data_IF_625100823832
#
_entry.id   IF_625100823832
#
_cell.length_a   1.000
_cell.length_b   1.000
_cell.length_c   1.000
_cell.angle_alpha   90.00
_cell.angle_beta   90.00
_cell.angle_gamma   90.00
#
_symmetry.space_group_name_H-M   'P 1'
#
loop_
_entity.id
_entity.type
_entity.pdbx_description
1 polymer ?
#
# COMPACT_ATOMS: atom_id res chain seq x y z
N UNK A 1 8.98 -24.05 2.07
CA UNK A 1 9.67 -23.00 1.75
C UNK A 1 9.51 -22.49 3.10
N UNK A 2 10.91 -22.74 3.98
CA UNK A 2 10.82 -21.86 4.95
C UNK A 2 11.11 -20.52 4.92
N UNK A 3 10.25 -19.38 5.42
CA UNK A 3 9.80 -18.14 5.64
C UNK A 3 10.82 -17.14 5.88
N UNK A 4 11.39 -16.68 4.78
CA UNK A 4 12.50 -15.35 5.55
C UNK A 4 12.23 -14.15 5.72
N UNK A 5 11.57 -13.86 7.14
CA UNK A 5 11.10 -12.75 7.65
C UNK A 5 11.64 -11.70 7.00
N UNK A 6 11.19 -10.09 6.66
CA UNK A 6 11.76 -9.38 6.24
C UNK A 6 12.51 -8.59 7.36
N UNK A 7 13.59 -8.87 6.67
CA UNK A 7 14.82 -8.03 7.84
C UNK A 7 14.12 -6.42 7.38
N UNK A 8 15.01 -5.41 8.75
CA UNK A 8 14.68 -3.64 8.02
C UNK A 8 15.86 -3.38 7.18
N UNK A 9 17.23 -4.29 7.36
CA UNK A 9 18.15 -4.02 6.38
C UNK A 9 18.07 -4.04 4.99
N UNK A 10 16.58 -4.91 4.06
CA UNK A 10 16.23 -4.38 2.99
C UNK A 10 15.54 -3.22 2.81
N UNK A 11 15.25 -2.65 3.82
CA UNK A 11 14.66 -1.14 3.87
C UNK A 11 15.46 0.20 3.49
N UNK A 12 16.82 -0.27 3.97
CA UNK A 12 17.79 1.24 3.53
C UNK A 12 18.61 0.95 2.17
N UNK A 13 17.82 1.19 0.93
CA UNK A 13 18.85 1.69 -0.02
C UNK A 13 18.10 2.69 -0.74
N UNK A 14 19.30 3.99 -0.52
CA UNK A 14 18.84 5.18 -1.16
C UNK A 14 19.16 5.09 -2.41
N UNK A 15 18.30 5.59 -3.27
CA UNK A 15 18.44 5.70 -4.79
C UNK A 15 18.36 6.42 -5.64
N UNK A 16 19.23 7.27 -6.22
CA UNK A 16 19.28 8.18 -6.99
C UNK A 16 18.79 7.71 -8.29
N UNK A 17 17.30 8.13 -8.76
CA UNK A 17 16.93 8.57 -10.20
C UNK A 17 16.88 6.82 -10.77
N UNK A 18 15.91 6.43 -11.16
CA UNK A 18 14.90 5.04 -11.99
C UNK A 18 15.27 5.24 -12.91
N UNK A 19 16.11 4.35 -13.76
CA UNK A 19 16.02 3.48 -14.97
C UNK A 19 16.16 2.41 -15.91
N UNK A 20 15.56 2.13 -16.90
CA UNK A 20 14.99 0.73 -17.32
C UNK A 20 16.06 -0.57 -17.00
N UNK A 21 15.57 -1.31 -16.76
CA UNK A 21 16.21 -2.94 -16.25
C UNK A 21 15.75 -3.73 -15.45
N UNK A 22 15.90 -3.75 -13.87
CA UNK A 22 15.87 -4.80 -12.98
C UNK A 22 14.84 -3.90 -11.61
N UNK A 23 14.00 -2.39 -12.16
CA UNK A 23 14.14 -1.81 -11.16
C UNK A 23 12.10 -2.08 -10.34
N UNK A 24 12.58 -2.94 -9.33
CA UNK A 24 12.00 -2.88 -7.44
C UNK A 24 11.12 -1.29 -7.85
N UNK A 25 9.99 -1.49 -7.69
CA UNK A 25 9.27 0.41 -7.66
C UNK A 25 9.47 0.59 -6.15
N UNK A 26 10.11 1.58 -5.50
CA UNK A 26 9.81 1.88 -4.41
C UNK A 26 8.06 2.52 -3.63
N UNK A 27 8.23 1.59 -2.46
CA UNK A 27 6.87 2.48 -1.93
C UNK A 27 7.25 2.60 -0.16
N UNK A 28 6.80 3.48 0.15
CA UNK A 28 7.57 4.34 1.44
C UNK A 28 6.09 3.99 2.29
N UNK A 29 6.32 4.05 3.76
CA UNK A 29 5.72 3.22 4.67
C UNK A 29 5.69 4.87 6.01
N UNK A 30 4.47 5.16 5.99
CA UNK A 30 4.80 6.33 7.10
C UNK A 30 3.39 5.82 8.30
N UNK A 31 4.33 5.95 9.63
CA UNK A 31 3.22 6.04 10.84
C UNK A 31 2.75 7.17 11.09
N UNK A 32 1.89 7.37 12.21
CA UNK A 32 1.25 8.07 12.60
C UNK A 32 0.89 9.93 11.82
N UNK A 33 1.05 9.18 10.63
CA UNK A 33 0.69 10.43 9.94
C UNK A 33 -0.78 10.64 10.44
N UNK A 34 -1.09 12.29 10.27
CA UNK A 34 -2.55 13.00 9.91
C UNK A 34 -3.11 12.43 9.07
N UNK A 35 -2.62 12.30 7.86
CA UNK A 35 -3.68 11.38 6.83
C UNK A 35 -3.91 10.13 7.51
N UNK A 36 -3.34 9.32 8.07
CA UNK A 36 -3.67 8.13 8.53
C UNK A 36 -4.95 8.33 9.30
N UNK A 37 -4.78 9.38 10.51
CA UNK A 37 -5.65 10.16 11.49
C UNK A 37 -6.84 10.23 11.23
N UNK A 38 -7.25 10.88 9.34
CA UNK A 38 -8.24 10.93 9.31
C UNK A 38 -8.92 9.74 8.70
N UNK A 39 -7.84 8.77 7.84
CA UNK A 39 -8.37 7.51 7.41
C UNK A 39 -9.18 6.56 8.27
N UNK A 40 -8.68 6.11 9.24
CA UNK A 40 -8.96 5.42 10.74
C UNK A 40 -10.69 6.40 11.19
N UNK A 41 -10.52 7.71 10.74
CA UNK A 41 -12.07 7.89 11.53
C UNK A 41 -13.11 7.73 10.14
N UNK A 42 -12.41 7.32 9.34
CA UNK A 42 -13.75 7.12 8.11
C UNK A 42 -13.98 6.01 7.94
N UNK A 43 -13.02 5.10 8.46
CA UNK A 43 -13.22 3.44 7.99
C UNK A 43 -13.78 2.77 9.54
N UNK A 44 -13.95 3.45 10.53
CA UNK A 44 -13.98 2.86 11.91
C UNK A 44 -13.64 1.80 11.89
N UNK A 45 -12.53 1.41 11.29
CA UNK A 45 -11.32 0.17 11.95
C UNK A 45 -10.34 0.39 12.73
N UNK A 46 -9.83 -0.23 13.77
CA UNK A 46 -8.18 -0.07 14.70
C UNK A 46 -7.14 0.30 13.70
N UNK A 47 -7.01 -0.99 13.10
CA UNK A 47 -5.92 -1.30 11.91
C UNK A 47 -6.24 -0.41 10.87
N UNK A 48 -5.64 0.66 9.96
CA UNK A 48 -6.06 1.11 8.96
C UNK A 48 -4.53 1.30 8.21
N UNK A 49 -4.38 0.81 7.22
CA UNK A 49 -3.30 1.04 6.38
C UNK A 49 -4.41 2.19 5.06
N UNK A 50 -3.60 3.17 4.40
CA UNK A 50 -4.11 3.68 3.89
C UNK A 50 -2.88 4.36 2.71
N UNK A 51 -3.00 3.57 1.58
CA UNK A 51 -2.13 4.04 0.50
C UNK A 51 -2.50 5.56 -0.42
N UNK A 52 -1.38 6.27 -0.34
CA UNK A 52 -1.94 7.25 -1.43
C UNK A 52 -0.34 7.12 -2.22
N UNK A 53 -0.83 7.33 -3.70
CA UNK A 53 0.38 7.32 -4.40
C UNK A 53 1.36 5.98 -3.85
N UNK A 54 2.64 6.07 -3.83
CA UNK A 54 3.28 5.33 -3.47
C UNK A 54 4.10 5.42 -1.95
N UNK A 55 2.75 5.74 -1.14
CA UNK A 55 3.80 5.90 0.46
C UNK A 55 2.13 5.07 0.82
N UNK A 56 2.35 4.29 1.76
CA UNK A 56 1.57 3.43 2.64
C UNK A 56 1.39 4.27 3.89
N UNK A 57 0.61 4.71 4.99
CA UNK A 57 -0.11 5.33 6.24
C UNK A 57 -0.62 4.25 6.73
N UNK A 58 0.03 3.76 8.01
CA UNK A 58 -0.46 3.39 8.59
C UNK A 58 -0.96 4.20 10.00
N UNK A 59 -2.32 3.64 10.75
CA UNK A 59 -2.56 3.88 12.25
C UNK A 59 -3.08 2.51 12.93
N UNK A 60 -2.40 3.04 13.89
CA UNK A 60 -2.58 2.17 15.19
C UNK A 60 -1.32 0.61 15.19
N UNK A 61 -0.95 0.62 13.82
CA UNK A 61 -0.29 -0.28 13.60
C UNK A 61 1.22 -0.33 13.48
N UNK A 62 1.99 -1.18 13.11
CA UNK A 62 3.31 -1.02 13.18
C UNK A 62 4.00 -1.36 11.85
N UNK A 63 5.36 -1.26 10.92
CA UNK A 63 5.69 -1.45 9.61
C UNK A 63 5.89 -2.99 10.04
N UNK A 64 6.41 -3.53 10.81
CA UNK A 64 6.52 -4.72 11.27
C UNK A 64 5.76 -5.61 11.09
N UNK A 65 4.63 -5.06 11.89
CA UNK A 65 3.39 -6.13 12.05
C UNK A 65 2.37 -5.89 10.55
N UNK A 66 2.51 -4.59 9.82
CA UNK A 66 2.00 -4.49 8.37
C UNK A 66 3.14 -5.71 7.52
N UNK A 67 4.09 -5.76 7.20
CA UNK A 67 4.75 -6.51 6.82
C UNK A 67 4.82 -7.98 6.86
N UNK A 68 4.33 -8.32 7.87
CA UNK A 68 4.23 -9.56 8.47
C UNK A 68 3.05 -10.53 8.04
N UNK A 69 2.15 -9.33 7.45
CA UNK A 69 1.11 -9.79 7.16
C UNK A 69 0.58 -9.21 5.64
N UNK A 70 1.14 -10.95 4.83
CA UNK A 70 1.58 -10.71 3.66
C UNK A 70 0.23 -10.26 2.52
N UNK A 71 -1.16 -10.68 2.74
CA UNK A 71 -2.72 -10.14 2.44
C UNK A 71 -2.81 -8.67 2.43
N UNK A 72 -2.40 -8.30 3.44
CA UNK A 72 -2.59 -6.65 3.98
C UNK A 72 -1.36 -6.23 3.04
N UNK A 73 -0.28 -6.57 3.08
CA UNK A 73 0.86 -6.06 2.46
C UNK A 73 -0.12 -5.91 1.01
N UNK A 74 -0.12 -7.39 0.05
CA UNK A 74 -0.65 -7.26 -1.20
C UNK A 74 -1.60 -6.91 -1.74
N UNK A 75 -2.66 -6.06 -0.53
CA UNK A 75 -4.15 -5.07 -0.92
C UNK A 75 -3.14 -3.94 -1.58
N UNK A 76 -2.36 -3.38 0.13
CA UNK A 76 -1.89 -1.44 -0.53
C UNK A 76 -0.91 -1.83 -1.39
N UNK A 77 -0.30 -2.67 -1.84
CA UNK A 77 0.64 -2.73 -3.30
C UNK A 77 -0.31 -2.69 -4.33
N UNK A 78 -1.82 -3.34 -4.21
CA UNK A 78 -2.74 -3.61 -5.46
C UNK A 78 -2.92 -1.99 -5.66
N UNK A 79 -3.22 -1.43 -4.59
CA UNK A 79 -3.28 0.56 -4.80
C UNK A 79 -2.04 1.37 -5.40
N UNK A 80 -1.45 0.62 -4.61
CA UNK A 80 0.42 1.32 -5.09
C UNK A 80 0.28 1.25 -6.98
N UNK A 81 -0.51 -0.07 -7.84
CA UNK A 81 -0.23 -0.61 -8.53
C UNK A 81 -1.39 0.74 -9.61
N UNK A 82 -2.54 0.33 -8.67
CA UNK A 82 -3.60 1.20 -9.21
C UNK A 82 -3.68 2.55 -9.25
N UNK A 83 -2.85 3.02 -8.60
CA UNK A 83 -2.48 5.02 -8.66
C UNK A 83 -1.63 4.77 -9.42
N UNK A 84 -0.46 3.58 -10.33
CA UNK A 84 0.88 3.82 -11.01
C UNK A 84 -0.40 3.55 -12.70
N UNK A 85 -1.43 2.80 -12.68
CA UNK A 85 -1.70 2.98 -14.02
C UNK A 85 -2.94 3.53 -13.94
N UNK A 86 -3.92 4.43 -13.46
CA UNK A 86 -4.70 5.48 -13.77
C UNK A 86 -4.06 6.80 -13.53
N UNK A 87 -2.83 6.85 -12.86
CA UNK A 87 -2.55 8.30 -12.42
C UNK A 87 -2.71 8.63 -10.99
N UNK A 88 -2.01 9.49 -10.16
CA UNK A 88 -2.21 9.62 -8.98
C UNK A 88 -3.78 10.68 -8.36
N UNK A 89 -4.13 11.64 -9.37
CA UNK A 89 -5.18 12.51 -9.37
C UNK A 89 -6.83 12.28 -9.58
N UNK A 90 -6.65 11.44 -11.02
CA UNK A 90 -7.55 10.51 -11.73
C UNK A 90 -7.72 9.47 -10.77
N UNK A 91 -7.47 8.73 -10.45
CA UNK A 91 -7.38 7.60 -9.71
C UNK A 91 -8.31 7.54 -8.02
N UNK A 92 -7.90 8.66 -7.18
CA UNK A 92 -8.58 9.56 -6.01
C UNK A 92 -10.14 9.97 -6.38
N UNK A 93 -10.50 10.49 -7.78
CA UNK A 93 -11.62 10.65 -8.13
C UNK A 93 -12.48 9.85 -8.44
N UNK A 94 -11.69 8.29 -9.47
CA UNK A 94 -12.37 7.13 -9.63
C UNK A 94 -12.63 6.53 -8.90
N UNK A 95 -12.05 6.33 -7.42
CA UNK A 95 -11.89 5.84 -6.33
C UNK A 95 -13.25 6.41 -5.46
N UNK A 96 -13.04 8.00 -5.05
CA UNK A 96 -14.47 8.44 -4.52
C UNK A 96 -15.39 8.12 -5.28
N UNK A 97 -15.45 8.23 -6.17
CA UNK A 97 -16.78 8.61 -6.93
C UNK A 97 -17.41 6.92 -7.20
N UNK A 98 -16.75 6.05 -6.97
CA UNK A 98 -17.26 4.83 -7.02
C UNK A 98 -17.35 4.37 -5.35
N UNK A 99 -16.89 4.74 -4.60
CA UNK A 99 -17.38 4.63 -2.97
C UNK A 99 -18.70 5.57 -2.54
N UNK A 100 -18.79 6.52 -2.98
CA UNK A 100 -20.05 7.44 -2.78
C UNK A 100 -21.07 6.19 -4.00
N UNK A 101 -21.13 6.05 -4.86
CA UNK A 101 -22.09 5.45 -5.38
C UNK A 101 -22.59 3.77 -5.16
N UNK A 102 -21.66 3.16 -4.33
CA UNK A 102 -21.77 1.50 -4.31
C UNK A 102 -20.91 1.64 -2.94
N UNK A 103 -20.51 2.30 -1.94
CA UNK A 103 -20.27 2.47 -0.76
C UNK A 103 -18.35 1.61 -0.75
N UNK A 104 -17.75 1.36 0.15
CA UNK A 104 -16.59 0.92 0.49
C UNK A 104 -16.34 -0.58 0.11
N UNK A 105 -17.10 -1.33 0.34
CA UNK A 105 -16.94 -2.76 0.59
C UNK A 105 -17.63 -3.27 -1.30
N UNK A 106 -18.23 -2.28 -2.02
CA UNK A 106 -18.58 -2.92 -3.26
C UNK A 106 -17.74 -2.34 -4.34
N UNK A 107 -16.82 -1.19 -4.04
CA UNK A 107 -16.09 -0.61 -4.64
C UNK A 107 -15.04 -1.44 -5.19
N UNK A 108 -15.18 -1.20 -6.71
CA UNK A 108 -14.39 -2.23 -7.74
C UNK A 108 -13.09 -2.13 -7.36
N UNK A 109 -12.37 -1.22 -6.67
CA UNK A 109 -10.84 -0.91 -6.81
C UNK A 109 -10.05 -2.04 -5.70
N UNK A 110 -11.52 -2.18 -4.56
CA UNK A 110 -11.17 -2.74 -3.55
C UNK A 110 -11.69 -3.79 -3.69
N UNK A 111 -12.45 -4.48 -4.73
CA UNK A 111 -12.58 -5.85 -5.16
C UNK A 111 -11.50 -6.32 -5.84
N UNK A 112 -10.48 -5.53 -6.50
CA UNK A 112 -9.62 -5.90 -7.31
C UNK A 112 -8.38 -5.90 -6.32
N UNK A 113 -8.45 -4.86 -5.05
CA UNK A 113 -7.36 -5.37 -4.13
C UNK A 113 -7.30 -6.04 -3.06
N UNK A 114 -8.80 -6.92 -3.10
CA UNK A 114 -8.85 -8.03 -2.38
C UNK A 114 -8.42 -9.49 -3.39
N UNK A 115 -8.65 -9.28 -4.48
CA UNK A 115 -8.26 -10.57 -5.03
C UNK A 115 -7.07 -10.74 -5.66
N UNK A 116 -6.03 -9.53 -5.21
CA UNK A 116 -4.71 -9.66 -5.61
C UNK A 116 -4.18 -9.87 -3.71
N UNK A 117 -4.99 -10.50 -2.69
CA UNK A 117 -4.42 -10.49 -1.66
C UNK A 117 -3.53 -11.68 -1.54
N UNK A 118 -3.80 -12.62 -2.60
CA UNK A 118 -3.49 -14.12 -2.07
C UNK A 118 -2.07 -14.13 -3.39
N UNK A 119 -2.09 -13.39 -3.71
CA UNK A 119 -0.71 -13.19 -4.91
C UNK A 119 0.38 -12.97 -4.35
N UNK A 120 1.53 -13.46 -4.32
CA UNK A 120 2.51 -13.71 -3.84
C UNK A 120 3.40 -12.55 -4.44
N UNK A 121 3.25 -12.97 -5.55
CA UNK A 121 4.34 -12.25 -6.96
C UNK A 121 4.32 -10.79 -6.44
N UNK A 122 3.67 -10.56 -6.20
CA UNK A 122 3.16 -8.76 -6.15
C UNK A 122 4.16 -8.51 -4.86
N UNK A 123 4.91 -8.91 -4.13
CA UNK A 123 5.87 -8.65 -3.49
C UNK A 123 7.06 -7.97 -4.21
N UNK A 124 7.05 -9.05 -5.03
CA UNK A 124 8.91 -9.23 -6.30
C UNK A 124 8.79 -7.65 -6.58
N UNK A 125 7.85 -6.90 -7.36
CA UNK A 125 7.80 -6.00 -7.77
C UNK A 125 8.29 -4.60 -6.96
N UNK A 126 8.68 -4.53 -5.54
CA UNK A 126 8.50 -3.89 -4.43
C UNK A 126 9.58 -3.61 -3.50
N UNK A 127 9.98 -2.51 -3.45
CA UNK A 127 10.50 -2.68 -2.29
C UNK A 127 10.48 -1.28 -0.93
N UNK A 128 9.99 -1.64 0.23
CA UNK A 128 9.97 -0.30 1.00
C UNK A 128 10.96 0.35 1.57
N UNK A 129 10.52 1.56 1.83
CA UNK A 129 11.43 2.65 2.36
C UNK A 129 10.90 2.80 3.72
N UNK A 130 10.99 2.76 4.90
CA UNK A 130 10.67 3.58 5.92
C UNK A 130 10.53 5.02 6.36
N UNK A 131 10.05 5.76 5.86
CA UNK A 131 10.11 7.34 6.09
C UNK A 131 9.07 7.36 7.79
N UNK A 132 10.13 8.32 8.19
CA UNK A 132 10.35 8.95 9.72
C UNK A 132 9.29 10.25 9.24
#
# INVERSE_FOLDING_TARGET
MELVPYLPEDAIRKDPGCQHGDKKCRVRIRQNSWIAKIACKCIKQKDVALTVFRTIYLSHSTPGVFLNNHRWVAHELAHVRQFRTYGNLKFIFLYLKESLSKGYYNNKWEVEARAEENKADILEDYYFEYAT
#
